data_IF_331830889657
#
_entry.id   IF_331830889657
#
_cell.length_a   1.000
_cell.length_b   1.000
_cell.length_c   1.000
_cell.angle_alpha   90.00
_cell.angle_beta   90.00
_cell.angle_gamma   90.00
#
_symmetry.space_group_name_H-M   'P 1'
#
loop_
_entity.id
_entity.type
_entity.pdbx_description
1 polymer ?
#
# COMPACT_ATOMS: atom_id res chain seq x y z
N UNK A 1 -5.62 -16.63 4.09
CA UNK A 1 -6.91 -15.46 3.41
C UNK A 1 -6.77 -14.25 3.79
N UNK A 2 -7.27 -13.53 4.53
CA UNK A 2 -6.91 -11.86 4.57
C UNK A 2 -5.35 -11.01 4.37
N UNK A 3 -4.56 -11.82 4.77
CA UNK A 3 -3.31 -10.91 4.47
C UNK A 3 -3.35 -10.96 2.90
N UNK A 4 -3.38 -11.81 2.27
CA UNK A 4 -3.11 -11.61 0.90
C UNK A 4 -3.88 -10.81 -0.44
N UNK A 5 -4.88 -10.43 0.26
CA UNK A 5 -5.95 -9.47 -0.12
C UNK A 5 -5.38 -8.15 -0.05
N UNK A 6 -4.62 -7.79 1.58
CA UNK A 6 -4.13 -6.65 2.15
C UNK A 6 -3.47 -6.20 1.11
N UNK A 7 -2.09 -6.95 0.86
CA UNK A 7 -1.16 -6.36 -0.35
C UNK A 7 -1.37 -6.37 -1.53
N UNK A 8 -2.25 -7.37 -2.37
CA UNK A 8 -2.89 -7.05 -3.44
C UNK A 8 -3.55 -5.52 -3.80
N UNK A 9 -4.48 -5.52 -2.55
CA UNK A 9 -5.05 -4.04 -2.89
C UNK A 9 -4.08 -2.96 -2.30
N UNK A 10 -3.34 -2.95 -1.26
CA UNK A 10 -1.71 -2.20 -1.12
C UNK A 10 -1.02 -2.22 -2.22
N UNK A 11 -0.64 -2.76 -3.16
CA UNK A 11 -0.23 -3.09 -4.37
C UNK A 11 -0.53 -1.98 -5.65
N UNK A 12 -1.77 -2.20 -5.69
CA UNK A 12 -3.10 -1.40 -6.61
C UNK A 12 -3.23 -0.01 -6.77
N UNK A 13 -3.35 0.05 -4.72
CA UNK A 13 -3.41 1.71 -4.37
C UNK A 13 -2.19 2.19 -5.09
N UNK A 14 -1.12 2.05 -4.95
CA UNK A 14 0.19 2.72 -5.15
C UNK A 14 0.36 2.59 -6.58
N UNK A 15 0.22 1.40 -7.38
CA UNK A 15 -0.40 2.11 -8.67
C UNK A 15 -1.30 2.57 -9.58
N UNK A 16 -2.62 2.56 -9.02
CA UNK A 16 -3.32 3.62 -9.55
C UNK A 16 -2.70 5.31 -9.31
N UNK A 17 -2.61 5.28 -7.45
CA UNK A 17 -1.51 6.66 -7.28
C UNK A 17 -0.66 7.20 -8.13
N UNK A 18 0.07 6.34 -8.67
CA UNK A 18 1.14 6.52 -9.43
C UNK A 18 0.65 6.61 -11.05
N UNK A 19 -0.07 6.29 -11.25
CA UNK A 19 -0.56 6.38 -12.22
C UNK A 19 -1.76 7.85 -12.90
N UNK A 20 -1.81 7.92 -11.76
CA UNK A 20 -2.83 9.25 -11.30
C UNK A 20 -1.86 10.49 -11.26
N UNK A 21 -1.33 10.53 -10.73
CA UNK A 21 0.34 11.61 -10.76
C UNK A 21 1.00 11.44 -12.47
N UNK A 22 1.07 10.50 -12.69
CA UNK A 22 1.68 10.26 -14.08
C UNK A 22 0.98 10.63 -15.58
N UNK A 23 -0.42 11.07 -15.38
CA UNK A 23 -1.47 11.52 -16.24
C UNK A 23 -1.36 12.66 -16.62
N UNK A 24 -0.85 12.92 -17.83
CA UNK A 24 -0.80 14.38 -18.63
C UNK A 24 -2.19 15.28 -18.61
N UNK A 25 -3.41 14.62 -18.00
CA UNK A 25 -4.74 15.41 -17.85
C UNK A 25 -4.84 15.02 -16.51
N UNK A 26 -4.92 14.95 -15.27
CA UNK A 26 -5.65 14.86 -14.20
C UNK A 26 -6.85 14.78 -14.07
N UNK A 27 -7.53 13.49 -14.36
CA UNK A 27 -9.48 14.04 -13.88
C UNK A 27 -9.43 13.81 -12.86
N UNK A 28 -8.78 14.00 -11.69
CA UNK A 28 -8.69 14.17 -9.86
C UNK A 28 -7.69 15.20 -9.92
N UNK A 29 -8.46 15.86 -8.71
CA UNK A 29 -7.94 16.89 -8.08
C UNK A 29 -6.39 16.42 -7.78
N UNK A 30 -5.36 17.71 -7.81
CA UNK A 30 -3.66 16.81 -6.79
C UNK A 30 -3.67 16.49 -5.48
N UNK A 31 -4.60 17.14 -4.68
CA UNK A 31 -5.06 16.74 -3.29
C UNK A 31 -5.19 15.32 -3.04
N UNK A 32 -6.34 14.83 -4.23
CA UNK A 32 -6.35 13.37 -4.33
C UNK A 32 -5.76 12.58 -4.27
N UNK A 33 -4.83 12.73 -5.63
CA UNK A 33 -3.70 11.93 -5.80
C UNK A 33 -2.69 11.82 -4.50
N UNK A 34 -2.41 12.62 -3.61
CA UNK A 34 -1.69 12.89 -2.63
C UNK A 34 -2.33 12.08 -1.54
N UNK A 35 -3.58 12.18 -1.28
CA UNK A 35 -4.11 11.62 -0.07
C UNK A 35 -3.85 9.64 -0.80
N UNK A 36 -3.88 9.57 -1.97
CA UNK A 36 -4.21 8.21 -2.73
C UNK A 36 -2.73 7.64 -2.23
N UNK A 37 -1.90 8.38 -2.71
CA UNK A 37 -0.60 7.87 -2.38
C UNK A 37 -0.09 7.77 -1.32
N UNK A 38 -0.49 8.76 -0.21
CA UNK A 38 0.15 8.45 1.25
C UNK A 38 -0.67 7.81 1.59
N UNK A 39 -2.28 7.00 1.29
CA UNK A 39 -2.97 6.04 2.18
C UNK A 39 -2.15 4.53 1.32
N UNK A 40 -1.46 4.81 -0.06
CA UNK A 40 -1.32 3.56 -0.71
C UNK A 40 0.42 3.05 0.45
N UNK A 41 1.06 4.51 0.79
CA UNK A 41 2.63 4.00 1.10
C UNK A 41 2.27 3.71 2.38
N UNK A 42 1.12 4.44 3.47
CA UNK A 42 0.86 3.84 4.96
C UNK A 42 0.18 2.16 4.86
N UNK A 43 -0.32 1.83 3.72
CA UNK A 43 -1.11 0.36 3.52
C UNK A 43 0.12 -0.27 3.28
N UNK A 44 0.87 0.21 2.52
CA UNK A 44 2.15 -0.25 2.23
C UNK A 44 3.05 -1.01 3.62
N UNK A 45 3.51 0.00 3.90
CA UNK A 45 4.30 0.05 5.03
C UNK A 45 3.59 -0.66 6.41
N UNK A 46 2.45 -0.84 6.40
CA UNK A 46 1.71 -1.33 7.70
C UNK A 46 1.70 -2.68 7.34
N UNK A 47 1.45 -3.22 5.86
CA UNK A 47 1.44 -4.56 5.76
C UNK A 47 3.00 -4.97 5.41
N UNK A 48 4.42 -4.45 5.53
CA UNK A 48 5.33 -4.82 5.75
C UNK A 48 5.83 -4.99 7.03
N UNK A 49 5.23 -4.19 7.82
CA UNK A 49 5.49 -3.90 9.21
C UNK A 49 5.19 -4.90 9.70
N UNK A 50 3.28 -5.67 9.91
CA UNK A 50 3.00 -6.49 10.33
C UNK A 50 3.26 -7.64 9.43
N UNK A 51 4.26 -8.18 8.30
CA UNK A 51 4.76 -9.20 8.00
C UNK A 51 5.75 -9.82 8.52
N UNK A 52 6.68 -8.56 8.76
CA UNK A 52 7.95 -8.53 9.17
C UNK A 52 8.10 -8.69 10.76
N UNK A 53 6.57 -8.29 11.47
CA UNK A 53 6.43 -8.51 12.73
C UNK A 53 5.88 -10.24 12.96
N UNK A 54 5.17 -10.81 11.86
CA UNK A 54 4.54 -12.39 11.77
C UNK A 54 5.74 -13.20 11.47
N UNK A 55 6.73 -12.63 10.51
CA UNK A 55 8.05 -13.67 10.98
C UNK A 55 9.03 -13.66 11.53
N UNK A 56 8.87 -12.53 12.76
CA UNK A 56 9.81 -12.49 13.83
C UNK A 56 9.38 -13.37 14.92
N UNK A 57 7.20 -13.03 15.01
CA UNK A 57 6.72 -13.89 16.41
C UNK A 57 6.77 -15.22 15.72
N UNK A 58 7.03 -15.92 14.68
CA UNK A 58 7.21 -17.08 14.26
C UNK A 58 8.37 -17.93 14.75
N UNK A 59 9.43 -17.00 14.36
CA UNK A 59 10.86 -17.60 15.25
C UNK A 59 11.40 -17.62 16.21
N UNK A 60 10.15 -17.17 17.33
CA UNK A 60 10.66 -17.20 18.62
C UNK A 60 9.87 -18.68 18.80
N UNK A 61 9.11 -20.03 18.49
CA UNK A 61 8.54 -21.19 18.74
C UNK A 61 9.73 -22.04 18.00
N UNK A 62 11.38 -22.23 18.32
CA UNK A 62 12.22 -23.39 17.81
C UNK A 62 13.52 -23.26 18.91
#
# INVERSE_FOLDING_TARGET
MKSALLGKVSFWLIVVGSAALLAPQPAWPEWLARMILSVGIALGATTLGVLLWQKRGRGNKK
#
